data_IF_311498520980
#
_entry.id   IF_311498520980
#
_cell.length_a   1.000
_cell.length_b   1.000
_cell.length_c   1.000
_cell.angle_alpha   90.00
_cell.angle_beta   90.00
_cell.angle_gamma   90.00
#
_symmetry.space_group_name_H-M   'P 1'
#
loop_
_entity.id
_entity.type
_entity.pdbx_description
1 polymer ?
#
# COMPACT_ATOMS: atom_id res chain seq x y z
N UNK A 1 -11.97 12.29 61.86
CA UNK A 1 -11.51 11.16 60.63
C UNK A 1 -11.16 11.97 59.79
N UNK A 2 -10.04 11.72 59.46
CA UNK A 2 -9.24 12.96 58.57
C UNK A 2 -9.10 12.06 57.50
N UNK A 3 -9.84 12.74 56.18
CA UNK A 3 -9.89 12.30 54.72
C UNK A 3 -8.19 12.86 54.13
N UNK A 4 -7.67 11.60 53.96
CA UNK A 4 -6.14 12.34 52.91
C UNK A 4 -6.77 12.35 51.14
N UNK A 5 -6.87 12.93 50.76
CA UNK A 5 -7.33 13.10 49.14
C UNK A 5 -5.61 11.96 48.17
N UNK A 6 -6.27 11.45 47.39
CA UNK A 6 -6.00 10.52 46.44
C UNK A 6 -5.25 11.26 45.38
N UNK A 7 -4.35 11.03 44.99
CA UNK A 7 -4.27 11.77 44.14
C UNK A 7 -3.68 10.86 42.98
N UNK A 8 -4.47 11.34 41.95
CA UNK A 8 -4.57 10.62 40.45
C UNK A 8 -3.59 11.22 39.65
N UNK A 9 -2.68 9.93 39.73
CA UNK A 9 -1.26 10.63 38.49
C UNK A 9 -1.74 10.07 37.08
N UNK A 10 -2.24 10.88 36.35
CA UNK A 10 -1.91 10.94 35.03
C UNK A 10 -0.91 9.93 34.45
N UNK A 11 -0.72 8.90 34.03
CA UNK A 11 0.33 8.52 32.78
C UNK A 11 0.11 9.41 31.38
N UNK A 12 0.88 10.11 31.21
CA UNK A 12 1.11 10.98 29.97
C UNK A 12 1.62 9.38 29.34
N UNK A 13 0.76 9.61 27.94
CA UNK A 13 1.11 8.61 27.22
C UNK A 13 2.22 9.51 26.18
N UNK A 14 3.36 9.02 26.16
CA UNK A 14 4.27 9.47 24.98
C UNK A 14 4.08 9.32 23.75
N UNK A 15 3.27 9.65 22.49
CA UNK A 15 3.13 9.12 21.40
C UNK A 15 4.32 9.29 20.83
N UNK A 16 4.91 8.30 20.76
CA UNK A 16 6.17 7.90 19.95
C UNK A 16 6.15 8.01 18.28
N UNK A 17 6.88 8.87 17.95
CA UNK A 17 7.10 8.92 15.98
C UNK A 17 7.33 7.89 15.87
N UNK A 18 6.99 7.25 14.95
CA UNK A 18 7.53 5.95 13.91
C UNK A 18 8.17 6.39 13.12
N UNK A 19 9.19 6.12 12.67
CA UNK A 19 9.83 6.75 11.30
C UNK A 19 9.84 5.07 10.61
N UNK A 20 9.68 5.31 9.32
CA UNK A 20 9.78 4.20 8.28
C UNK A 20 10.32 4.36 7.14
N UNK A 21 11.23 3.61 6.59
CA UNK A 21 11.81 3.47 5.41
C UNK A 21 11.36 2.21 4.59
N UNK A 22 11.56 3.19 3.23
CA UNK A 22 10.91 2.08 2.13
C UNK A 22 11.92 0.84 2.12
N UNK A 23 10.67 -0.02 1.78
CA UNK A 23 11.91 -1.47 1.60
C UNK A 23 12.72 -1.74 0.06
N UNK A 24 13.84 -2.22 0.60
CA UNK A 24 14.51 -2.90 -1.00
C UNK A 24 14.12 -3.63 -1.22
N UNK A 25 14.32 -4.05 -2.79
CA UNK A 25 13.80 -4.75 -3.56
C UNK A 25 13.91 -5.96 -3.09
N UNK A 26 15.16 -6.49 -1.91
CA UNK A 26 15.37 -8.00 -2.00
C UNK A 26 14.28 -7.70 -0.43
N UNK A 27 13.68 -7.15 0.03
CA UNK A 27 13.27 -6.59 0.95
C UNK A 27 10.85 -7.05 0.26
N UNK A 28 11.19 -6.80 -0.82
CA UNK A 28 9.57 -7.25 -1.02
C UNK A 28 9.69 -8.79 -1.53
N UNK A 29 8.27 -9.24 -1.24
CA UNK A 29 7.83 -10.39 -1.15
C UNK A 29 6.31 -10.79 -1.63
N UNK A 30 6.35 -11.44 -2.74
CA UNK A 30 5.14 -11.80 -3.28
C UNK A 30 4.04 -12.86 -2.33
N UNK A 31 3.15 -11.80 -1.49
CA UNK A 31 2.40 -13.14 -0.74
C UNK A 31 1.18 -14.10 -1.33
N UNK A 32 0.63 -13.89 -2.70
CA UNK A 32 0.01 -15.00 -3.18
C UNK A 32 0.56 -14.95 -4.92
N UNK A 33 -0.39 -16.06 -5.22
CA UNK A 33 0.16 -16.17 -6.65
C UNK A 33 -0.36 -15.13 -7.23
N UNK A 34 0.07 -15.16 -8.55
CA UNK A 34 -0.79 -14.12 -10.26
C UNK A 34 -1.68 -15.64 -10.26
N UNK A 35 -3.24 -14.79 -10.77
CA UNK A 35 -4.48 -15.38 -11.15
C UNK A 35 -4.12 -16.22 -12.52
N UNK A 36 -4.57 -17.31 -12.18
CA UNK A 36 -4.85 -17.97 -13.54
C UNK A 36 -5.57 -17.41 -14.40
N UNK A 37 -5.42 -17.87 -15.81
CA UNK A 37 -6.41 -17.34 -17.22
C UNK A 37 -7.73 -17.75 -17.09
N UNK A 38 -7.69 -19.03 -16.22
CA UNK A 38 -9.39 -19.19 -15.71
C UNK A 38 -9.91 -18.29 -15.02
N UNK A 39 -9.16 -18.08 -13.42
CA UNK A 39 -9.09 -17.34 -12.23
C UNK A 39 -9.49 -16.32 -12.93
N UNK A 40 -9.25 -15.42 -13.66
CA UNK A 40 -9.59 -14.32 -13.77
C UNK A 40 -10.56 -14.07 -15.27
N UNK A 41 -11.32 -15.04 -15.99
CA UNK A 41 -11.86 -14.93 -16.74
C UNK A 41 -13.26 -15.52 -15.92
N UNK A 42 -13.23 -15.92 -14.67
CA UNK A 42 -14.43 -16.51 -13.53
C UNK A 42 -14.31 -14.89 -12.80
N UNK A 43 -13.56 -14.62 -12.41
CA UNK A 43 -13.23 -12.93 -11.92
C UNK A 43 -14.23 -11.76 -13.06
N UNK A 44 -13.85 -12.17 -13.98
CA UNK A 44 -14.74 -11.09 -14.84
C UNK A 44 -16.07 -11.26 -14.45
N UNK A 45 -16.39 -12.65 -15.05
CA UNK A 45 -18.11 -13.22 -15.03
C UNK A 45 -18.85 -12.50 -13.84
N UNK A 46 -17.92 -13.09 -12.39
CA UNK A 46 -18.75 -12.43 -11.19
C UNK A 46 -18.22 -11.49 -10.95
N UNK A 47 -17.78 -9.91 -11.38
CA UNK A 47 -17.33 -8.79 -10.62
C UNK A 47 -18.50 -7.88 -11.88
N UNK A 48 -18.82 -8.50 -12.77
CA UNK A 48 -19.40 -7.33 -14.08
C UNK A 48 -20.48 -8.14 -14.87
N UNK A 49 -20.53 -9.62 -13.57
CA UNK A 49 -22.51 -9.74 -14.05
C UNK A 49 -23.51 -8.68 -13.71
N UNK A 50 -24.76 -8.87 -14.21
CA UNK A 50 -25.17 -7.75 -14.32
C UNK A 50 -26.00 -7.55 -12.82
N UNK A 51 -26.28 -8.37 -12.17
CA UNK A 51 -26.09 -8.45 -10.67
C UNK A 51 -25.08 -8.07 -9.46
N UNK A 52 -24.18 -7.58 -10.35
CA UNK A 52 -22.89 -6.86 -9.39
C UNK A 52 -23.20 -5.78 -9.06
N UNK A 53 -22.89 -5.54 -7.85
CA UNK A 53 -23.72 -3.84 -7.49
C UNK A 53 -22.29 -2.84 -7.57
N UNK A 54 -21.18 -3.55 -8.53
CA UNK A 54 -19.91 -2.48 -8.72
C UNK A 54 -20.08 -1.30 -9.93
N UNK A 55 -20.54 -2.57 -10.84
CA UNK A 55 -20.53 -1.66 -12.27
C UNK A 55 -21.89 -1.86 -13.26
N UNK A 56 -22.65 -2.75 -12.67
CA UNK A 56 -23.86 -3.44 -13.38
C UNK A 56 -23.40 -3.93 -14.80
N UNK A 57 -22.44 -4.59 -15.50
CA UNK A 57 -21.78 -4.88 -16.41
C UNK A 57 -21.47 -3.86 -17.60
N UNK A 58 -21.58 -2.68 -17.17
CA UNK A 58 -21.69 -1.71 -18.58
C UNK A 58 -20.77 -0.82 -18.49
N UNK A 59 -20.53 -0.52 -17.54
CA UNK A 59 -19.35 0.74 -17.31
C UNK A 59 -17.85 0.06 -16.85
N UNK A 60 -17.10 0.98 -17.30
CA UNK A 60 -15.26 0.57 -16.98
C UNK A 60 -14.63 -0.75 -17.78
N UNK A 61 -14.09 -1.30 -16.52
CA UNK A 61 -13.38 -2.50 -16.77
C UNK A 61 -14.19 -3.65 -17.20
N UNK A 62 -15.51 -3.67 -16.85
CA UNK A 62 -16.75 -4.88 -17.52
C UNK A 62 -17.13 -4.49 -19.44
N UNK A 63 -16.59 -3.61 -19.85
CA UNK A 63 -16.54 -3.38 -21.44
C UNK A 63 -15.88 -4.28 -21.81
N UNK A 64 -14.58 -4.47 -21.62
CA UNK A 64 -13.83 -5.64 -22.12
C UNK A 64 -12.73 -6.31 -21.27
N UNK A 65 -12.71 -7.68 -21.38
CA UNK A 65 -12.05 -8.73 -21.01
C UNK A 65 -10.28 -7.95 -20.43
N UNK A 66 -9.87 -7.60 -21.70
CA UNK A 66 -8.22 -7.04 -21.59
C UNK A 66 -7.87 -5.84 -20.69
N UNK A 67 -9.06 -4.63 -20.44
CA UNK A 67 -8.71 -3.92 -20.20
C UNK A 67 -9.62 -4.38 -18.73
N UNK A 68 -10.01 -5.16 -17.97
CA UNK A 68 -10.20 -5.82 -16.96
C UNK A 68 -8.96 -6.64 -16.43
N UNK A 69 -8.32 -7.41 -17.34
CA UNK A 69 -7.29 -8.36 -16.98
C UNK A 69 -6.03 -7.16 -16.62
N UNK A 70 -5.90 -6.03 -17.40
CA UNK A 70 -4.98 -5.21 -16.78
C UNK A 70 -4.98 -4.45 -15.62
N UNK A 71 -6.20 -4.21 -14.86
CA UNK A 71 -6.61 -3.81 -13.70
C UNK A 71 -6.35 -4.74 -12.90
N UNK A 72 -7.01 -5.96 -13.23
CA UNK A 72 -7.38 -6.75 -11.86
C UNK A 72 -6.36 -8.15 -11.90
N UNK A 73 -5.15 -8.33 -12.98
CA UNK A 73 -4.19 -9.18 -12.92
C UNK A 73 -3.80 -8.54 -12.01
N UNK A 74 -3.34 -8.81 -10.64
CA UNK A 74 -2.43 -8.03 -9.70
C UNK A 74 -2.37 -9.35 -8.50
N UNK A 75 -1.37 -9.64 -7.86
CA UNK A 75 -1.00 -9.60 -6.59
C UNK A 75 -0.55 -9.34 -5.46
N UNK A 76 -0.88 -9.15 -4.16
CA UNK A 76 -0.35 -9.22 -3.29
C UNK A 76 0.80 -8.86 -3.13
N UNK A 77 1.85 -7.60 -3.03
CA UNK A 77 3.31 -7.76 -2.27
C UNK A 77 3.44 -7.22 -0.96
N UNK A 78 4.63 -7.55 -0.08
CA UNK A 78 4.92 -6.87 1.16
C UNK A 78 6.05 -6.51 1.43
N UNK A 79 6.38 -5.56 2.04
CA UNK A 79 7.68 -5.78 2.83
C UNK A 79 7.80 -6.98 3.71
N UNK A 80 9.38 -7.05 3.61
CA UNK A 80 9.07 -8.25 4.93
C UNK A 80 9.26 -8.23 6.10
N UNK A 81 8.84 -6.85 6.62
CA UNK A 81 8.07 -6.64 8.14
C UNK A 81 6.99 -6.50 8.15
N UNK A 82 6.18 -6.44 7.07
CA UNK A 82 4.63 -6.19 6.78
C UNK A 82 4.55 -4.71 6.71
N UNK A 83 5.20 -4.28 6.69
CA UNK A 83 4.86 -2.50 7.12
C UNK A 83 4.47 -1.71 5.53
N UNK A 84 4.54 -2.06 4.52
CA UNK A 84 3.98 -1.75 3.36
C UNK A 84 3.83 -3.37 2.53
N UNK A 85 2.63 -2.49 1.73
CA UNK A 85 1.51 -3.37 0.93
C UNK A 85 1.57 -2.81 -0.07
N UNK A 86 1.03 -3.44 -1.38
CA UNK A 86 0.46 -3.15 -2.90
C UNK A 86 0.03 -4.28 -3.70
N UNK A 87 -0.62 -4.23 -4.58
CA UNK A 87 -1.51 -4.95 -5.58
C UNK A 87 -0.46 -4.52 -7.18
N UNK A 88 0.52 -5.44 -7.53
CA UNK A 88 1.26 -5.36 -8.37
C UNK A 88 0.91 -6.11 -9.61
N UNK A 89 1.31 -5.39 -10.60
CA UNK A 89 0.64 -6.26 -12.16
C UNK A 89 1.51 -7.73 -12.00
N UNK A 90 0.64 -8.49 -12.05
CA UNK A 90 1.07 -9.91 -12.70
C UNK A 90 1.80 -10.19 -14.60
N UNK A 91 1.64 -8.84 -14.86
CA UNK A 91 2.23 -9.02 -16.27
C UNK A 91 3.92 -8.42 -15.84
N UNK A 92 4.13 -7.77 -15.06
CA UNK A 92 5.50 -7.67 -15.00
C UNK A 92 6.24 -8.99 -14.29
N UNK A 93 7.15 -9.41 -14.83
CA UNK A 93 8.38 -10.77 -14.28
C UNK A 93 8.81 -9.85 -13.28
N UNK A 94 8.83 -10.79 -11.93
CA UNK A 94 9.34 -10.78 -10.74
C UNK A 94 10.49 -10.61 -10.57
N UNK A 95 11.67 -11.09 -11.68
CA UNK A 95 12.91 -10.85 -11.52
C UNK A 95 12.93 -9.39 -12.58
N UNK A 96 12.07 -8.69 -12.78
CA UNK A 96 12.34 -7.32 -13.36
C UNK A 96 11.70 -5.98 -12.15
N UNK A 97 10.42 -6.83 -11.57
CA UNK A 97 10.46 -5.93 -10.43
C UNK A 97 11.53 -6.15 -9.51
N UNK A 98 12.27 -6.96 -9.11
CA UNK A 98 13.49 -6.71 -8.28
C UNK A 98 14.51 -5.98 -8.44
N UNK A 99 14.59 -5.91 -9.80
CA UNK A 99 15.55 -4.37 -10.71
C UNK A 99 15.03 -3.02 -10.74
N UNK A 100 14.32 -2.45 -9.79
CA UNK A 100 13.28 -1.31 -9.99
C UNK A 100 13.79 -0.98 -8.65
N UNK A 101 14.43 0.44 -8.87
CA UNK A 101 15.10 1.39 -8.08
C UNK A 101 13.70 2.27 -7.46
N UNK A 102 13.88 2.75 -6.46
CA UNK A 102 13.15 3.48 -5.48
C UNK A 102 13.58 4.92 -6.16
N UNK A 103 12.36 5.20 -6.66
CA UNK A 103 12.40 6.70 -7.35
C UNK A 103 11.52 7.53 -6.31
N UNK A 104 10.81 7.18 -5.38
CA UNK A 104 9.83 8.41 -4.65
C UNK A 104 9.36 7.84 -3.76
N UNK A 105 9.43 8.22 -2.13
CA UNK A 105 8.85 8.29 -1.12
C UNK A 105 8.01 9.47 -1.12
N UNK A 106 6.49 9.63 -0.81
CA UNK A 106 5.69 10.65 -0.67
C UNK A 106 4.37 9.65 0.29
N UNK A 107 3.95 10.84 1.08
CA UNK A 107 2.61 10.77 1.95
C UNK A 107 1.96 11.61 2.01
N UNK A 108 0.48 10.82 1.51
CA UNK A 108 -0.80 11.39 1.49
C UNK A 108 -2.03 11.35 2.08
N UNK A 109 -2.84 12.40 2.30
CA UNK A 109 -3.70 12.06 3.44
C UNK A 109 -5.12 11.72 2.59
N UNK A 110 -6.01 11.26 3.09
CA UNK A 110 -7.55 10.81 2.64
C UNK A 110 -8.11 10.57 3.57
N UNK A 111 -9.14 11.91 3.89
CA UNK A 111 -10.40 11.74 5.28
C UNK A 111 -8.95 11.50 6.55
N UNK A 112 -9.23 10.45 7.20
CA UNK A 112 -8.52 10.67 8.44
C UNK A 112 -7.35 9.10 8.17
N UNK A 113 -7.26 8.80 7.15
CA UNK A 113 -5.80 8.29 6.78
C UNK A 113 -4.65 8.74 6.14
N UNK A 114 -3.63 8.68 6.80
CA UNK A 114 -2.29 9.35 5.66
C UNK A 114 -2.15 8.03 4.80
N UNK A 115 -1.57 7.72 3.48
CA UNK A 115 -0.67 6.56 3.28
C UNK A 115 0.63 6.85 2.67
N UNK A 116 1.82 6.35 3.03
CA UNK A 116 2.98 6.69 2.76
C UNK A 116 3.39 5.68 1.70
N UNK A 117 3.66 6.29 0.75
CA UNK A 117 4.03 5.35 -0.51
C UNK A 117 5.26 5.61 -0.96
N UNK A 118 6.04 4.03 -1.29
CA UNK A 118 7.30 4.55 -2.09
C UNK A 118 6.66 3.53 -3.46
N UNK A 119 7.59 4.39 -4.05
CA UNK A 119 7.25 4.01 -6.17
C UNK A 119 8.31 3.91 -6.29
N UNK A 120 8.74 2.73 -7.48
CA UNK A 120 9.62 2.07 -7.62
C UNK A 120 9.41 2.00 -9.16
N UNK A 121 10.08 1.83 -10.00
CA UNK A 121 10.31 2.38 -11.55
C UNK A 121 8.91 3.04 -11.93
N UNK A 122 8.20 2.94 -12.49
CA UNK A 122 7.02 3.43 -13.43
C UNK A 122 5.84 3.10 -12.50
N UNK A 123 5.54 1.67 -12.16
CA UNK A 123 4.54 1.33 -11.67
C UNK A 123 4.18 0.47 -10.61
N UNK A 124 5.20 0.36 -9.85
CA UNK A 124 5.34 -0.54 -8.65
C UNK A 124 4.91 0.48 -7.67
N UNK A 125 4.58 0.37 -6.53
CA UNK A 125 3.67 1.11 -5.62
C UNK A 125 3.52 0.37 -4.38
N UNK A 126 4.36 0.32 -3.25
CA UNK A 126 4.10 0.07 -1.98
C UNK A 126 3.73 0.97 -0.69
N UNK A 127 2.38 0.32 -0.23
CA UNK A 127 2.19 1.90 0.71
C UNK A 127 2.09 1.24 1.89
N UNK A 128 2.31 2.08 3.24
CA UNK A 128 2.29 2.07 4.53
C UNK A 128 0.53 2.66 4.36
N UNK A 129 -0.66 2.34 5.19
CA UNK A 129 -1.70 3.08 5.65
C UNK A 129 -1.63 2.89 7.48
N UNK A 130 -2.07 4.44 7.56
CA UNK A 130 -2.04 4.44 9.16
C UNK A 130 -3.01 5.85 9.33
N UNK A 131 -3.26 5.85 10.55
CA UNK A 131 -4.06 7.15 11.36
C UNK A 131 -3.01 8.29 11.65
N UNK A 132 -2.23 8.11 12.00
CA UNK A 132 -0.81 9.17 12.00
C UNK A 132 -0.66 9.95 11.07
N UNK A 133 -0.48 10.99 11.42
CA UNK A 133 -0.11 12.22 10.61
C UNK A 133 1.33 11.39 10.42
N UNK A 134 2.05 11.77 8.81
CA UNK A 134 3.23 11.18 8.03
C UNK A 134 3.34 12.35 8.12
N UNK A 135 5.14 12.76 7.52
CA UNK A 135 5.36 13.54 6.66
C UNK A 135 6.82 13.02 6.04
N UNK A 136 7.21 13.42 4.63
CA UNK A 136 8.71 13.08 4.19
C UNK A 136 9.42 14.45 4.14
N UNK A 137 10.50 13.99 4.92
CA UNK A 137 11.84 15.12 4.71
C UNK A 137 11.71 15.60 2.75
N UNK A 138 12.17 16.72 2.75
CA UNK A 138 11.56 17.55 1.31
C UNK A 138 13.36 16.99 0.65
N UNK A 139 14.41 16.55 1.31
CA UNK A 139 15.65 16.00 0.85
C UNK A 139 15.33 14.55 -0.13
N UNK A 140 14.45 14.04 0.05
CA UNK A 140 13.88 12.82 -0.68
C UNK A 140 13.81 12.81 -2.00
N UNK A 141 13.85 14.41 -2.37
CA UNK A 141 13.77 14.67 -3.59
C UNK A 141 15.09 14.40 -4.23
N UNK A 142 16.51 13.87 -3.94
CA UNK A 142 17.84 14.22 -4.04
C UNK A 142 18.38 13.13 -4.19
N UNK A 143 17.86 12.04 -3.11
CA UNK A 143 18.32 10.79 -2.85
C UNK A 143 16.95 10.14 -2.26
N UNK A 144 16.18 8.85 -3.13
CA UNK A 144 15.39 8.07 -2.53
C UNK A 144 15.71 6.97 -1.97
N UNK A 145 17.03 6.61 -1.94
CA UNK A 145 17.66 5.84 -0.98
C UNK A 145 17.15 6.14 0.61
N UNK A 146 17.41 7.13 1.09
CA UNK A 146 17.81 7.95 2.39
C UNK A 146 16.30 8.45 2.78
N UNK A 147 15.37 7.80 2.14
CA UNK A 147 14.10 8.46 2.22
C UNK A 147 13.38 8.30 3.97
N UNK A 148 13.01 8.92 4.86
CA UNK A 148 12.21 8.44 5.83
C UNK A 148 11.33 9.02 5.63
N UNK A 149 10.15 8.34 6.14
CA UNK A 149 8.80 9.21 6.64
C UNK A 149 9.07 9.34 8.21
N UNK A 150 8.11 10.19 9.15
CA UNK A 150 8.25 10.45 10.51
C UNK A 150 6.34 10.62 10.63
N UNK A 151 5.97 9.55 11.32
CA UNK A 151 4.81 9.49 11.70
C UNK A 151 4.30 9.45 12.89
N UNK A 152 2.92 10.88 13.48
CA UNK A 152 2.78 11.21 14.89
C UNK A 152 1.45 10.69 15.03
#
# INVERSE_FOLDING_TARGET
MRRAPLALLLAATVTHAQTLSCPSQEQMRQINACPTEEQMRAHFDGFCSENSNAYQGKTGPCTDYQEFRRLKNTALWESADGAFDGYLSCETPVSSIQKFNLTRMLATQKGSITAVMCLYGSDVVLTHRTRKTCTVAPACASDPTQCQAVCE
#
